data_IF_351628814262
#
_entry.id   IF_351628814262
#
_cell.length_a   1.000
_cell.length_b   1.000
_cell.length_c   1.000
_cell.angle_alpha   90.00
_cell.angle_beta   90.00
_cell.angle_gamma   90.00
#
_symmetry.space_group_name_H-M   'P 1'
#
loop_
_entity.id
_entity.type
_entity.pdbx_description
1 polymer ?
#
# COMPACT_ATOMS: atom_id res chain seq x y z
N UNK A 1 7.16 37.45 17.51
CA UNK A 1 8.56 36.17 17.72
C UNK A 1 7.94 35.49 17.65
N UNK A 2 8.38 34.15 16.76
CA UNK A 2 7.65 32.69 16.74
C UNK A 2 9.01 32.18 17.43
N UNK A 3 8.64 31.35 18.95
CA UNK A 3 9.64 30.89 20.04
C UNK A 3 9.40 29.50 19.33
N UNK A 4 10.10 28.49 19.79
CA UNK A 4 10.27 26.89 19.91
C UNK A 4 9.31 26.37 20.97
N UNK A 5 8.22 27.44 21.52
CA UNK A 5 7.02 26.52 22.46
C UNK A 5 5.86 27.21 21.58
N UNK A 6 6.10 27.95 20.16
CA UNK A 6 4.94 27.89 19.40
C UNK A 6 5.03 26.59 18.09
N UNK A 7 5.56 25.81 18.28
CA UNK A 7 5.34 24.89 17.46
C UNK A 7 5.01 23.56 18.21
N UNK A 8 3.80 22.99 17.66
CA UNK A 8 2.76 22.21 18.42
C UNK A 8 3.35 21.21 18.21
N UNK A 9 3.61 20.27 19.34
CA UNK A 9 4.24 18.84 20.04
C UNK A 9 3.01 17.93 18.77
N UNK A 10 3.19 17.35 17.71
CA UNK A 10 2.56 16.37 17.25
C UNK A 10 2.95 15.29 18.21
N UNK A 11 2.03 14.78 19.20
CA UNK A 11 2.07 13.74 20.00
C UNK A 11 1.34 12.66 19.64
N UNK A 12 2.41 11.93 18.51
CA UNK A 12 2.31 10.55 17.93
C UNK A 12 2.55 9.02 19.01
N UNK A 13 1.54 9.95 20.20
CA UNK A 13 1.10 8.72 20.66
C UNK A 13 -0.03 7.77 20.41
N UNK A 14 0.25 6.27 19.50
CA UNK A 14 -0.39 5.95 18.76
C UNK A 14 -1.76 5.65 19.22
N UNK A 15 -3.03 6.03 18.94
CA UNK A 15 -3.95 5.03 18.46
C UNK A 15 -5.12 5.73 17.31
N UNK A 16 -4.72 4.40 16.32
CA UNK A 16 -5.94 4.57 15.45
C UNK A 16 -5.89 6.24 14.83
N UNK A 17 -4.90 6.55 13.82
CA UNK A 17 -5.30 7.72 12.94
C UNK A 17 -4.73 6.98 11.36
N UNK A 18 -5.66 7.15 10.46
CA UNK A 18 -5.57 7.26 9.07
C UNK A 18 -4.10 7.08 8.38
N UNK A 19 -3.60 6.14 8.13
CA UNK A 19 -2.38 5.61 7.65
C UNK A 19 -1.71 6.73 6.97
N UNK A 20 -1.96 7.84 6.61
CA UNK A 20 -0.38 8.55 5.89
C UNK A 20 0.37 7.32 5.28
N UNK A 21 0.25 6.89 4.71
CA UNK A 21 0.92 5.75 3.70
C UNK A 21 2.52 6.52 2.78
N UNK A 22 3.12 7.25 4.21
CA UNK A 22 4.06 7.37 4.09
C UNK A 22 4.88 6.50 3.55
N UNK A 23 5.43 6.91 2.04
CA UNK A 23 6.54 5.25 1.54
C UNK A 23 7.48 5.18 2.18
N UNK A 24 7.64 4.89 3.47
CA UNK A 24 9.21 4.35 4.05
C UNK A 24 10.05 3.70 3.10
N UNK A 25 10.96 4.15 2.64
CA UNK A 25 11.89 3.89 1.56
C UNK A 25 12.54 2.14 2.57
N UNK A 26 11.52 0.87 2.21
CA UNK A 26 12.24 -0.06 2.53
C UNK A 26 13.60 -0.21 1.83
N UNK A 27 14.67 -0.34 2.36
CA UNK A 27 15.67 -0.67 1.85
C UNK A 27 16.04 -1.66 1.13
N UNK A 28 15.65 -1.13 -0.44
CA UNK A 28 15.53 -2.50 -1.58
C UNK A 28 17.24 -2.40 -2.17
N UNK A 29 18.01 -3.68 -1.91
CA UNK A 29 19.23 -3.98 -2.43
C UNK A 29 19.21 -3.67 -3.81
N UNK A 30 18.30 -3.49 -4.55
CA UNK A 30 18.27 -3.49 -5.91
C UNK A 30 16.91 -3.21 -6.44
N UNK A 31 17.12 -2.34 -8.14
CA UNK A 31 15.75 -1.51 -8.37
C UNK A 31 14.70 -2.59 -8.87
N UNK A 32 14.94 -3.56 -9.01
CA UNK A 32 13.92 -4.35 -8.68
C UNK A 32 13.10 -5.14 -7.63
N UNK A 33 13.68 -5.05 -6.46
CA UNK A 33 13.00 -5.15 -5.25
C UNK A 33 12.07 -3.62 -5.10
N UNK A 34 12.41 -2.62 -5.50
CA UNK A 34 12.03 -1.53 -5.18
C UNK A 34 11.12 -1.14 -5.96
N UNK A 35 11.05 -2.14 -7.41
CA UNK A 35 9.55 -1.94 -8.10
C UNK A 35 8.82 -3.17 -7.60
N UNK A 36 9.23 -4.33 -6.84
CA UNK A 36 8.47 -5.08 -6.36
C UNK A 36 7.33 -4.93 -5.24
N UNK A 37 8.08 -3.77 -4.04
CA UNK A 37 7.72 -3.55 -2.72
C UNK A 37 6.63 -2.51 -3.40
N UNK A 38 6.99 -1.39 -4.29
CA UNK A 38 6.08 -0.19 -4.95
C UNK A 38 5.01 -1.18 -5.52
N UNK A 39 4.96 -2.51 -6.31
CA UNK A 39 3.82 -2.93 -7.35
C UNK A 39 3.08 -3.86 -5.68
N UNK A 40 3.54 -4.25 -4.69
CA UNK A 40 2.73 -4.67 -3.83
C UNK A 40 1.94 -3.58 -3.11
N UNK A 41 2.71 -2.98 -2.66
CA UNK A 41 1.71 -1.31 -2.35
C UNK A 41 0.82 -1.12 -2.81
N UNK A 42 1.32 -0.74 -3.93
CA UNK A 42 0.24 0.01 -5.23
C UNK A 42 -1.14 -1.36 -5.41
N UNK A 43 -0.96 -2.32 -5.27
CA UNK A 43 -1.97 -3.23 -5.76
C UNK A 43 -2.59 -3.09 -4.16
N UNK A 44 -2.15 -3.65 -2.91
CA UNK A 44 -2.67 -3.26 -1.79
C UNK A 44 -4.04 -2.22 -1.59
N UNK A 45 -3.42 -0.84 -1.66
CA UNK A 45 -3.96 -0.02 -1.59
C UNK A 45 -4.91 -0.28 -2.62
N UNK A 46 -5.25 -0.43 -3.62
CA UNK A 46 -6.27 -0.36 -4.92
C UNK A 46 -7.28 -1.49 -4.66
N UNK A 47 -6.79 -2.96 -3.94
CA UNK A 47 -7.51 -3.94 -3.25
C UNK A 47 -8.45 -3.15 -2.38
N UNK A 48 -7.86 -2.63 -0.89
CA UNK A 48 -8.49 -1.86 0.02
C UNK A 48 -9.84 -0.91 -0.14
N UNK A 49 -9.25 0.01 -1.49
CA UNK A 49 -9.96 0.93 -1.71
C UNK A 49 -11.60 0.29 -2.57
N UNK A 50 -10.97 -0.99 -3.32
CA UNK A 50 -12.49 -1.82 -3.72
C UNK A 50 -12.81 -2.69 -3.26
N UNK A 51 -12.72 -3.35 -1.84
CA UNK A 51 -12.95 -3.90 -0.84
C UNK A 51 -12.73 -5.31 -0.74
N UNK A 52 -11.69 -5.32 -1.25
CA UNK A 52 -10.96 -6.81 -1.83
C UNK A 52 -11.45 -7.30 -2.75
N UNK A 53 -12.18 -6.47 -3.99
CA UNK A 53 -12.44 -7.17 -4.95
C UNK A 53 -11.80 -7.43 -6.26
N UNK A 54 -11.29 -8.54 -6.66
CA UNK A 54 -10.29 -8.78 -7.03
C UNK A 54 -10.29 -8.01 -8.80
N UNK A 55 -11.99 -8.42 -9.08
CA UNK A 55 -12.71 -8.08 -10.15
C UNK A 55 -12.37 -6.65 -10.22
N UNK A 56 -13.30 -6.02 -9.61
CA UNK A 56 -12.95 -4.15 -9.87
C UNK A 56 -12.08 -3.69 -9.42
N UNK A 57 -10.77 -4.07 -8.51
CA UNK A 57 -9.58 -3.80 -8.61
C UNK A 57 -8.89 -3.87 -9.84
N UNK A 58 -9.05 -5.04 -10.57
CA UNK A 58 -8.65 -5.67 -12.10
C UNK A 58 -8.96 -4.46 -13.21
N UNK A 59 -10.07 -4.35 -12.90
CA UNK A 59 -10.82 -2.67 -13.71
C UNK A 59 -9.98 -1.64 -13.59
N UNK A 60 -10.47 -1.37 -12.35
CA UNK A 60 -9.88 -0.35 -11.60
C UNK A 60 -8.21 0.53 -12.18
N UNK A 61 -7.58 -0.83 -12.34
CA UNK A 61 -6.13 -0.39 -12.13
C UNK A 61 -5.82 -0.77 -14.33
N UNK A 62 -6.54 -1.32 -14.85
CA UNK A 62 -6.86 -1.59 -16.39
C UNK A 62 -5.78 -2.76 -16.33
N UNK A 63 -5.69 -3.55 -15.59
CA UNK A 63 -5.01 -4.92 -15.43
C UNK A 63 -5.93 -6.41 -16.00
N UNK A 64 -5.65 -7.04 -16.68
CA UNK A 64 -6.48 -8.48 -16.62
C UNK A 64 -6.55 -9.06 -15.12
N UNK A 65 -7.80 -9.50 -14.60
CA UNK A 65 -7.55 -10.41 -13.62
C UNK A 65 -6.91 -11.30 -13.57
N UNK A 66 -7.18 -11.87 -14.26
CA UNK A 66 -5.72 -13.47 -14.52
C UNK A 66 -4.12 -13.11 -14.44
N UNK A 67 -3.78 -11.08 -14.40
CA UNK A 67 -2.47 -11.13 -14.48
C UNK A 67 -2.27 -10.50 -12.79
N UNK A 68 -3.97 -9.97 -12.65
CA UNK A 68 -3.14 -9.60 -11.33
C UNK A 68 -3.34 -10.97 -10.23
N UNK A 69 -4.41 -12.02 -10.45
CA UNK A 69 -4.87 -13.24 -9.48
C UNK A 69 -3.04 -13.59 -9.34
N UNK A 70 -2.04 -13.73 -10.31
CA UNK A 70 -0.79 -14.44 -10.85
C UNK A 70 0.19 -13.14 -9.82
N UNK A 71 -0.14 -11.64 -9.70
CA UNK A 71 0.98 -10.86 -9.67
C UNK A 71 0.67 -10.76 -8.23
N UNK A 72 -0.79 -11.43 -7.36
CA UNK A 72 -0.61 -11.17 -5.98
C UNK A 72 -0.58 -12.26 -5.54
N UNK A 73 0.00 -13.88 -6.57
CA UNK A 73 0.03 -15.02 -5.49
C UNK A 73 1.99 -14.86 -5.82
N UNK A 74 2.44 -13.95 -6.73
CA UNK A 74 3.81 -13.88 -6.76
C UNK A 74 4.67 -12.73 -5.84
N UNK A 75 3.95 -11.93 -5.56
CA UNK A 75 4.03 -10.88 -4.49
C UNK A 75 3.58 -10.87 -3.24
N UNK A 76 3.15 -12.41 -2.64
CA UNK A 76 2.47 -12.90 -1.67
C UNK A 76 2.03 -11.98 -0.67
N UNK A 77 0.48 -11.33 -1.50
CA UNK A 77 -0.21 -10.35 -1.17
C UNK A 77 -1.38 -11.65 -0.69
N UNK A 78 -1.56 -11.54 0.98
CA UNK A 78 -3.01 -12.57 0.83
C UNK A 78 -4.28 -11.82 0.52
N UNK A 79 -5.03 -12.18 -0.19
CA UNK A 79 -6.16 -11.77 -0.65
C UNK A 79 -7.44 -12.73 -0.08
N UNK A 80 -8.60 -12.11 0.41
CA UNK A 80 -9.44 -12.68 1.47
C UNK A 80 -10.56 -13.78 0.32
N UNK A 81 -10.19 -13.60 -1.00
CA UNK A 81 -11.53 -14.28 -1.94
C UNK A 81 -10.50 -15.82 -2.22
N UNK A 82 -9.77 -16.06 -1.24
CA UNK A 82 -9.62 -17.67 -2.21
C UNK A 82 -10.43 -19.04 -0.76
N UNK A 83 -11.50 -18.96 -1.49
CA UNK A 83 -12.41 -20.25 -1.55
C UNK A 83 -13.13 -20.44 -2.74
#
# INVERSE_FOLDING_TARGET
>A
EITANDIPLLNVRGDNSEALIEPQPTAADSLKDAKMDFERQFIVKKLEENEWNISKTAEAIGLERSNLHKKLKSLKVATKESD
#
